data_IF_459354661398
#
_entry.id   IF_459354661398
#
_cell.length_a   1.000
_cell.length_b   1.000
_cell.length_c   1.000
_cell.angle_alpha   90.00
_cell.angle_beta   90.00
_cell.angle_gamma   90.00
#
_symmetry.space_group_name_H-M   'P 1'
#
loop_
_entity.id
_entity.type
_entity.pdbx_description
1 polymer ?
#
# COMPACT_ATOMS: atom_id res chain seq x y z
N UNK A 1 6.59 69.55 0.58
CA UNK A 1 7.20 68.55 1.50
C UNK A 1 5.37 68.17 2.53
N UNK A 2 4.81 67.05 1.93
CA UNK A 2 4.67 65.69 1.90
C UNK A 2 4.84 65.17 3.33
N UNK A 3 3.46 64.75 3.76
CA UNK A 3 3.39 63.96 5.15
C UNK A 3 3.37 62.21 4.63
N UNK A 4 3.87 61.77 5.36
CA UNK A 4 4.01 60.23 5.17
C UNK A 4 3.17 59.82 5.54
N UNK A 5 2.34 58.41 4.61
CA UNK A 5 1.16 57.87 5.34
C UNK A 5 1.73 56.30 6.06
N UNK A 6 2.08 56.31 7.27
CA UNK A 6 2.10 55.13 8.24
C UNK A 6 1.07 54.63 8.17
N UNK A 7 0.63 53.91 6.79
CA UNK A 7 -0.61 52.34 6.98
C UNK A 7 0.01 51.19 7.04
N UNK A 8 0.96 50.98 8.25
CA UNK A 8 1.08 49.93 8.55
C UNK A 8 0.02 48.99 8.90
N UNK A 9 -0.90 48.77 8.16
CA UNK A 9 -1.68 47.25 8.51
C UNK A 9 -0.96 45.92 8.61
N UNK A 10 -0.61 45.42 9.89
CA UNK A 10 0.09 44.08 9.20
C UNK A 10 -1.20 43.31 9.07
N UNK A 11 -0.57 42.90 7.56
CA UNK A 11 -1.83 42.00 7.10
C UNK A 11 -1.63 40.74 7.40
N UNK A 12 -2.39 40.47 8.85
CA UNK A 12 -2.48 39.40 9.22
C UNK A 12 -3.73 38.24 8.53
N UNK A 13 -4.16 38.56 7.16
CA UNK A 13 -4.66 37.63 6.05
C UNK A 13 -3.49 36.98 5.29
N UNK A 14 -2.45 37.55 5.01
CA UNK A 14 -1.65 36.89 4.50
C UNK A 14 -1.11 35.51 4.67
N UNK A 15 -0.81 35.31 6.45
CA UNK A 15 -0.24 34.26 7.13
C UNK A 15 -1.21 32.76 7.38
N UNK A 16 -2.81 33.68 6.86
CA UNK A 16 -4.04 32.39 7.28
C UNK A 16 -4.13 31.73 5.81
N UNK A 17 -3.84 32.20 4.41
CA UNK A 17 -3.28 31.86 2.84
C UNK A 17 -2.57 30.85 2.79
N UNK A 18 -1.63 30.23 3.77
CA UNK A 18 -0.60 28.99 3.42
C UNK A 18 -0.33 28.14 4.62
N UNK A 19 -1.71 27.81 5.39
CA UNK A 19 -1.81 26.19 6.20
C UNK A 19 -2.29 25.43 5.56
N UNK A 20 -1.77 25.07 4.22
CA UNK A 20 -2.30 23.81 3.61
C UNK A 20 -2.76 22.60 4.61
N UNK A 21 -3.88 21.83 4.42
CA UNK A 21 -3.97 20.82 5.44
C UNK A 21 -3.47 19.88 4.80
N UNK A 22 -2.61 19.36 5.51
CA UNK A 22 -1.59 18.27 5.22
C UNK A 22 -2.13 16.53 5.86
N UNK A 23 -2.69 17.04 7.10
CA UNK A 23 -3.06 16.16 8.00
C UNK A 23 -4.36 16.12 8.35
N UNK A 24 -4.67 14.82 8.87
CA UNK A 24 -6.20 14.79 9.56
C UNK A 24 -6.34 15.62 11.12
N UNK A 25 -7.63 15.45 11.58
CA UNK A 25 -7.90 16.55 12.55
C UNK A 25 -7.16 16.05 13.81
N UNK A 26 -6.90 14.10 13.95
CA UNK A 26 -5.91 13.94 15.18
C UNK A 26 -4.31 14.34 14.41
N UNK A 27 -3.91 14.49 13.52
CA UNK A 27 -2.57 14.52 13.51
C UNK A 27 -1.88 13.06 13.16
N UNK A 28 -3.14 12.09 12.76
CA UNK A 28 -2.47 10.68 12.89
C UNK A 28 -1.94 10.07 11.53
N UNK A 29 -2.50 10.85 10.37
CA UNK A 29 -2.75 9.97 8.86
C UNK A 29 -2.62 11.66 8.19
N UNK A 30 -2.14 11.51 6.80
CA UNK A 30 -1.91 12.10 5.70
C UNK A 30 -3.35 12.56 5.19
N UNK A 31 -3.66 13.38 4.55
CA UNK A 31 -4.90 14.27 4.67
C UNK A 31 -4.77 15.13 3.18
N UNK A 32 -5.54 14.46 2.28
CA UNK A 32 -5.68 15.89 1.33
C UNK A 32 -7.56 16.04 1.00
N UNK A 33 -7.70 17.04 0.43
CA UNK A 33 -8.84 17.21 -0.32
C UNK A 33 -9.74 16.22 -0.84
N UNK A 34 -11.35 16.28 -0.84
CA UNK A 34 -11.65 15.23 -1.66
C UNK A 34 -11.50 14.96 -3.22
N UNK A 35 -11.09 13.62 -3.34
CA UNK A 35 -10.72 13.25 -4.54
C UNK A 35 -12.13 13.13 -6.07
N UNK A 36 -12.27 13.57 -6.82
CA UNK A 36 -13.26 12.66 -7.27
C UNK A 36 -12.30 11.40 -7.87
N UNK A 37 -13.18 10.30 -8.37
CA UNK A 37 -12.92 8.67 -8.51
C UNK A 37 -12.27 9.37 -10.05
N UNK A 38 -13.23 9.77 -10.84
CA UNK A 38 -12.38 9.65 -12.41
C UNK A 38 -10.95 10.34 -12.32
N UNK A 39 -10.35 10.89 -11.58
CA UNK A 39 -9.47 11.75 -11.75
C UNK A 39 -8.23 11.13 -11.14
N UNK A 40 -8.71 9.81 -10.25
CA UNK A 40 -7.83 8.99 -10.02
C UNK A 40 -7.46 7.50 -11.01
N UNK A 41 -8.41 7.71 -11.56
CA UNK A 41 -8.59 6.45 -12.99
C UNK A 41 -7.70 7.08 -13.72
N UNK A 42 -6.34 5.84 -13.99
CA UNK A 42 -5.52 5.85 -15.24
C UNK A 42 -6.04 4.54 -16.41
N UNK A 43 -5.87 5.11 -17.49
CA UNK A 43 -5.98 4.33 -18.62
C UNK A 43 -5.22 3.40 -18.71
N UNK A 44 -5.23 2.44 -19.51
CA UNK A 44 -3.60 1.15 -19.94
C UNK A 44 -2.23 2.25 -20.54
N UNK A 45 -2.75 3.11 -21.03
CA UNK A 45 -1.07 3.86 -21.60
C UNK A 45 -0.73 4.78 -20.85
N UNK A 46 -1.64 5.65 -20.02
CA UNK A 46 -0.94 6.63 -18.97
C UNK A 46 -0.52 5.96 -17.91
N UNK A 47 -1.14 4.72 -17.10
CA UNK A 47 -0.49 4.03 -16.32
C UNK A 47 0.91 3.80 -16.83
N UNK A 48 1.40 3.32 -17.72
CA UNK A 48 2.67 2.72 -18.89
C UNK A 48 3.41 3.85 -19.11
N UNK A 49 2.65 5.17 -19.15
CA UNK A 49 3.97 6.27 -19.45
C UNK A 49 4.34 7.21 -17.98
N UNK A 50 3.56 6.43 -17.11
CA UNK A 50 3.80 6.75 -15.60
C UNK A 50 4.77 5.90 -14.70
N UNK A 51 6.25 6.52 -14.57
CA UNK A 51 7.36 6.39 -14.05
C UNK A 51 6.64 5.68 -12.40
N UNK A 52 6.15 4.58 -12.32
CA UNK A 52 5.93 3.80 -11.51
C UNK A 52 6.78 3.15 -10.83
N UNK A 53 8.00 3.43 -9.44
CA UNK A 53 9.17 2.92 -8.64
C UNK A 53 8.64 2.44 -7.42
N UNK A 54 9.06 1.65 -6.33
CA UNK A 54 8.44 1.45 -5.40
C UNK A 54 7.30 1.94 -4.38
N UNK A 55 6.33 1.24 -5.15
CA UNK A 55 4.66 0.93 -5.28
C UNK A 55 4.14 0.12 -5.08
N UNK A 56 2.87 0.51 -4.34
CA UNK A 56 2.03 -0.75 -4.06
C UNK A 56 1.10 -1.09 -4.84
N UNK A 57 1.15 -2.10 -5.75
CA UNK A 57 0.05 -2.63 -6.60
C UNK A 57 -1.09 -3.42 -5.59
N UNK A 58 -2.53 -3.52 -5.72
CA UNK A 58 -3.38 -3.86 -5.16
C UNK A 58 -4.09 -4.68 -6.22
N UNK A 59 -3.99 -6.17 -6.51
CA UNK A 59 -4.97 -6.95 -7.49
C UNK A 59 -6.13 -7.07 -6.30
N UNK A 60 -7.39 -6.43 -7.61
CA UNK A 60 -8.34 -6.47 -6.41
C UNK A 60 -9.40 -7.73 -7.37
N UNK A 61 -9.68 -8.40 -6.68
CA UNK A 61 -10.77 -9.65 -7.19
C UNK A 61 -11.93 -9.26 -6.48
N UNK A 62 -12.85 -8.09 -7.31
CA UNK A 62 -14.23 -7.87 -6.82
C UNK A 62 -15.19 -7.16 -7.69
N UNK A 63 -16.43 -7.83 -7.75
CA UNK A 63 -17.91 -7.12 -8.70
C UNK A 63 -18.56 -6.35 -8.35
N UNK A 64 -19.68 -5.52 -8.85
CA UNK A 64 -20.36 -4.83 -8.33
C UNK A 64 -20.80 -5.29 -6.99
N UNK A 65 -21.13 -6.33 -7.19
CA UNK A 65 -22.40 -7.51 -6.56
C UNK A 65 -21.79 -7.82 -4.78
N UNK A 66 -19.74 -8.31 -4.92
CA UNK A 66 -19.35 -8.19 -3.92
C UNK A 66 -19.22 -7.70 -3.02
N UNK A 67 -19.64 -7.94 -1.76
CA UNK A 67 -19.52 -7.30 0.15
C UNK A 67 -18.00 -6.07 -0.36
N UNK A 68 -18.53 -5.09 0.78
CA UNK A 68 -17.33 -4.20 0.70
C UNK A 68 -16.44 -5.12 1.67
N UNK A 69 -14.91 -5.07 1.45
CA UNK A 69 -13.98 -5.47 1.69
C UNK A 69 -13.29 -3.84 3.36
N UNK A 70 -13.81 -2.82 2.59
CA UNK A 70 -13.17 -1.99 3.30
C UNK A 70 -11.78 -1.87 3.06
N UNK A 71 -10.58 -1.19 2.10
CA UNK A 71 -9.63 -1.31 1.65
C UNK A 71 -9.00 -0.08 2.22
N UNK A 72 -10.20 0.93 2.86
CA UNK A 72 -9.38 1.96 4.05
C UNK A 72 -8.54 1.35 4.68
N UNK A 73 -8.97 0.29 5.56
CA UNK A 73 -8.07 -0.28 6.42
C UNK A 73 -6.93 -0.95 6.05
N UNK A 74 -6.46 -1.41 4.96
CA UNK A 74 -5.52 -1.42 4.40
C UNK A 74 -4.74 -0.26 4.11
N UNK A 75 -5.32 0.80 3.34
CA UNK A 75 -4.18 2.26 3.05
C UNK A 75 -4.09 3.05 4.11
N UNK A 76 -5.19 3.29 4.97
CA UNK A 76 -4.72 4.12 5.92
C UNK A 76 -3.46 4.39 6.82
N UNK A 77 -2.88 2.74 7.49
CA UNK A 77 -1.54 2.48 7.51
C UNK A 77 -0.95 3.13 6.63
N UNK A 78 -0.62 2.75 5.66
CA UNK A 78 -0.02 2.95 4.23
C UNK A 78 0.43 5.09 4.18
N UNK A 79 -0.61 5.37 5.17
CA UNK A 79 -0.70 6.49 5.02
C UNK A 79 -0.75 7.27 6.10
N UNK A 80 0.51 6.59 7.40
CA UNK A 80 0.36 7.38 9.04
C UNK A 80 1.59 8.41 8.98
N UNK A 81 1.30 9.13 9.93
CA UNK A 81 1.98 10.84 9.68
C UNK A 81 2.98 10.73 10.38
N UNK A 82 3.74 9.70 10.31
CA UNK A 82 4.95 9.51 10.70
C UNK A 82 5.90 8.76 9.51
N UNK A 83 5.48 8.55 8.29
CA UNK A 83 6.15 8.70 7.58
C UNK A 83 6.47 10.38 6.46
N UNK A 84 7.34 10.48 6.11
CA UNK A 84 7.17 11.84 4.96
C UNK A 84 6.58 11.54 4.57
N UNK A 85 5.82 12.72 3.49
CA UNK A 85 5.39 12.88 2.59
C UNK A 85 5.39 12.13 1.20
N UNK A 86 6.87 11.97 1.02
CA UNK A 86 7.62 11.99 -0.33
C UNK A 86 8.58 10.48 -0.27
N UNK A 87 8.24 9.61 1.15
CA UNK A 87 8.33 8.64 1.55
C UNK A 87 7.15 7.57 1.48
N UNK A 88 5.74 8.41 0.91
CA UNK A 88 4.67 7.03 1.48
C UNK A 88 4.64 6.79 0.11
N UNK A 89 4.52 5.68 -0.01
CA UNK A 89 4.10 4.43 -1.38
C UNK A 89 3.10 4.76 -1.73
N UNK A 90 3.03 4.79 -3.37
CA UNK A 90 2.22 5.13 -4.03
C UNK A 90 1.41 3.89 -4.40
N UNK A 91 0.01 4.12 -4.01
CA UNK A 91 -0.80 2.73 -4.34
C UNK A 91 -1.40 2.59 -5.38
N UNK A 92 -1.41 1.56 -6.29
CA UNK A 92 -2.17 1.37 -7.36
C UNK A 92 -3.08 0.66 -7.50
N UNK A 93 -4.85 0.52 -7.61
CA UNK A 93 -5.24 -0.74 -7.48
C UNK A 93 -5.72 -0.67 -8.66
N UNK A 94 -6.26 -2.24 -9.07
CA UNK A 94 -5.95 -2.68 -10.49
C UNK A 94 -7.51 -3.72 -9.96
N UNK A 95 -8.69 -3.19 -10.81
CA UNK A 95 -9.49 -4.14 -10.44
C UNK A 95 -10.92 -3.65 -10.92
N UNK A 96 -12.17 -3.89 -10.46
CA UNK A 96 -13.50 -3.42 -11.36
C UNK A 96 -13.73 -1.87 -10.93
N UNK A 97 -13.91 -0.72 -11.78
CA UNK A 97 -14.14 0.58 -11.14
C UNK A 97 -15.55 0.40 -10.64
N UNK A 98 -16.82 -0.66 -10.81
CA UNK A 98 -17.85 -0.14 -10.14
C UNK A 98 -18.28 -0.84 -8.95
N UNK A 99 -16.73 -1.78 -8.53
CA UNK A 99 -16.51 -1.93 -6.92
C UNK A 99 -16.42 -0.73 -6.79
N UNK A 100 -15.27 0.03 -6.66
CA UNK A 100 -14.48 0.80 -6.63
C UNK A 100 -15.08 2.05 -5.76
N UNK A 101 -16.43 2.22 -6.70
CA UNK A 101 -16.93 3.45 -6.79
C UNK A 101 -17.93 3.39 -5.34
N UNK A 102 -17.91 2.11 -5.15
CA UNK A 102 -18.83 1.63 -3.62
C UNK A 102 -17.63 2.17 -2.32
N UNK A 103 -16.38 2.14 -2.83
CA UNK A 103 -15.34 1.95 -1.53
C UNK A 103 -14.76 3.11 -1.46
N UNK A 104 -14.85 4.11 -2.83
CA UNK A 104 -14.15 5.86 -3.09
C UNK A 104 -14.74 6.32 -1.39
N UNK A 105 -15.53 5.88 -1.30
CA UNK A 105 -16.08 7.34 -0.40
C UNK A 105 -15.33 7.26 1.05
N UNK A 106 -14.30 6.04 0.85
CA UNK A 106 -13.84 5.95 2.38
C UNK A 106 -12.40 6.38 2.01
N UNK A 107 -11.98 6.26 1.11
CA UNK A 107 -10.37 6.71 0.25
C UNK A 107 -10.34 8.14 -0.32
N UNK A 108 -11.13 8.65 -0.88
CA UNK A 108 -11.07 10.03 -1.35
C UNK A 108 -10.42 11.39 -0.68
N UNK A 109 -10.47 10.86 0.85
CA UNK A 109 -8.98 11.73 1.63
C UNK A 109 -7.28 11.62 1.74
N UNK A 110 -7.42 10.09 1.08
CA UNK A 110 -6.03 9.72 0.77
C UNK A 110 -5.18 9.72 0.30
N UNK A 111 -4.00 10.33 0.03
CA UNK A 111 -3.40 10.97 -0.89
C UNK A 111 -2.72 9.80 -1.82
N UNK A 112 -1.89 9.43 -2.69
CA UNK A 112 -1.58 9.36 -3.44
C UNK A 112 -2.02 7.41 -4.03
N UNK A 113 -2.71 7.82 -4.46
CA UNK A 113 -4.35 6.60 -5.11
C UNK A 113 -4.53 6.58 -6.05
N UNK A 114 -3.90 5.67 -7.04
CA UNK A 114 -4.65 5.67 -8.84
C UNK A 114 -5.21 4.09 -8.91
N UNK A 115 -6.19 4.00 -10.09
CA UNK A 115 -7.15 3.40 -9.71
C UNK A 115 -6.89 2.59 -11.38
N UNK A 116 -6.52 1.51 -11.41
CA UNK A 116 -5.99 0.99 -13.31
C UNK A 116 -7.41 -0.02 -13.23
N UNK A 117 -8.68 0.37 -14.19
CA UNK A 117 -9.92 -0.30 -14.80
C UNK A 117 -9.01 -1.11 -15.49
N UNK A 118 -9.52 -2.27 -15.03
CA UNK A 118 -8.69 -3.61 -15.41
C UNK A 118 -8.65 -4.96 -14.85
N UNK A 119 -8.29 -5.74 -15.38
CA UNK A 119 -8.41 -7.46 -14.41
C UNK A 119 -7.07 -7.69 -13.76
N UNK A 120 -6.61 -8.09 -13.00
CA UNK A 120 -5.62 -8.59 -12.47
C UNK A 120 -4.76 -9.83 -12.88
N UNK A 121 -5.44 -10.42 -14.04
CA UNK A 121 -5.05 -11.81 -14.55
C UNK A 121 -4.35 -10.96 -15.51
N UNK A 122 -4.85 -9.99 -16.42
CA UNK A 122 -4.42 -9.38 -17.65
C UNK A 122 -2.87 -8.78 -17.23
N UNK A 123 -1.93 -10.05 -18.12
CA UNK A 123 -0.34 -9.28 -18.42
C UNK A 123 -0.17 -7.87 -18.68
N UNK A 124 -1.23 -7.59 -19.58
CA UNK A 124 -1.14 -6.14 -20.79
C UNK A 124 -0.85 -5.19 -19.02
N UNK A 125 -2.25 -5.36 -18.35
CA UNK A 125 -2.47 -4.00 -16.96
C UNK A 125 -1.39 -4.19 -16.16
N UNK A 126 -0.98 -5.56 -15.53
CA UNK A 126 0.53 -5.66 -14.85
C UNK A 126 1.36 -4.64 -15.15
N UNK A 127 1.73 -5.21 -16.30
CA UNK A 127 2.80 -4.46 -17.17
C UNK A 127 2.49 -3.10 -17.49
N UNK A 128 1.29 -2.41 -17.38
CA UNK A 128 1.42 -1.01 -17.59
C UNK A 128 1.44 -0.37 -16.27
N UNK A 129 0.97 -1.17 -15.06
CA UNK A 129 1.44 -0.84 -13.90
C UNK A 129 3.06 -1.04 -13.24
N UNK A 130 3.80 -0.99 -14.20
CA UNK A 130 5.11 -1.52 -13.81
C UNK A 130 5.71 -2.68 -12.67
N UNK A 131 4.69 -3.48 -12.48
CA UNK A 131 4.56 -4.91 -11.74
C UNK A 131 6.51 -5.29 -10.92
N UNK A 132 7.00 -5.31 -12.01
CA UNK A 132 8.26 -5.54 -11.30
C UNK A 132 9.35 -4.75 -10.88
N UNK A 133 8.60 -3.77 -10.40
CA UNK A 133 9.12 -2.29 -10.00
C UNK A 133 8.47 -1.82 -8.38
N UNK A 134 7.61 -2.50 -8.04
CA UNK A 134 6.78 -2.39 -6.89
C UNK A 134 7.24 -3.14 -5.72
N UNK A 135 7.19 -2.73 -4.91
CA UNK A 135 7.59 -2.96 -3.30
C UNK A 135 6.66 -4.19 -2.95
N UNK A 136 5.97 -4.10 -3.41
CA UNK A 136 4.73 -5.10 -3.08
C UNK A 136 3.47 -5.09 -3.68
N UNK A 137 2.66 -6.47 -4.37
CA UNK A 137 1.78 -6.59 -5.00
C UNK A 137 1.02 -7.95 -3.98
N UNK A 138 -0.20 -7.36 -3.63
CA UNK A 138 -1.18 -7.80 -2.46
C UNK A 138 -2.57 -7.58 -3.49
N UNK A 139 -2.89 -9.39 -3.35
CA UNK A 139 -3.57 -10.26 -4.06
C UNK A 139 -4.72 -10.03 -3.05
N UNK A 140 -6.68 -9.67 -3.20
CA UNK A 140 -7.24 -9.79 -2.47
C UNK A 140 -8.75 -9.95 -3.21
N UNK A 141 -9.45 -11.05 -2.60
CA UNK A 141 -10.58 -11.35 -2.87
C UNK A 141 -11.79 -10.92 -2.22
N UNK A 142 -12.74 -10.14 -2.93
CA UNK A 142 -13.91 -9.68 -2.27
C UNK A 142 -15.67 -10.72 -2.49
N UNK A 143 -14.77 -11.77 -3.46
CA UNK A 143 -16.13 -13.05 -4.09
C UNK A 143 -16.12 -13.42 -2.86
N UNK A 144 -17.59 -13.62 -2.58
CA UNK A 144 -17.96 -14.56 -1.68
C UNK A 144 -17.93 -16.05 -2.36
N UNK A 145 -16.87 -17.05 -1.58
CA UNK A 145 -16.55 -18.39 -2.26
C UNK A 145 -17.88 -19.03 -2.48
N UNK A 146 -18.29 -19.93 -3.57
CA UNK A 146 -19.45 -20.59 -3.90
C UNK A 146 -19.29 -21.80 -2.40
N UNK A 147 -20.78 -21.95 -1.64
CA UNK A 147 -20.72 -22.64 -0.76
C UNK A 147 -20.39 -24.31 -1.00
N UNK A 148 -20.69 -24.51 -2.09
CA UNK A 148 -20.74 -26.36 -2.06
C UNK A 148 -19.05 -26.98 -2.72
N UNK A 149 -18.09 -25.54 -2.89
CA UNK A 149 -16.65 -25.81 -3.36
C UNK A 149 -15.79 -24.92 -2.44
N UNK A 150 -15.27 -25.58 -1.56
CA UNK A 150 -14.41 -24.18 -0.44
C UNK A 150 -12.85 -24.28 -1.10
N UNK A 151 -12.63 -25.32 -1.71
CA UNK A 151 -11.57 -25.50 -2.12
C UNK A 151 -11.06 -24.56 -3.04
N UNK A 152 -12.55 -24.15 -4.42
CA UNK A 152 -12.09 -23.28 -5.45
C UNK A 152 -12.63 -22.18 -5.07
N UNK A 153 -12.10 -21.34 -3.57
CA UNK A 153 -12.57 -20.69 -3.07
C UNK A 153 -11.46 -18.95 -3.09
N UNK A 154 -10.51 -19.84 -3.02
CA UNK A 154 -9.35 -18.90 -3.80
C UNK A 154 -8.59 -18.80 -5.12
N UNK A 155 -9.32 -19.12 -5.65
CA UNK A 155 -9.13 -19.85 -7.58
C UNK A 155 -8.56 -18.62 -8.02
N UNK A 156 -8.74 -17.67 -8.06
CA UNK A 156 -8.55 -16.16 -8.97
C UNK A 156 -7.37 -15.48 -8.13
N UNK A 157 -7.41 -15.96 -6.96
CA UNK A 157 -5.95 -15.12 -5.89
C UNK A 157 -5.00 -16.06 -6.43
N UNK A 158 -5.16 -17.50 -6.37
CA UNK A 158 -3.45 -18.31 -6.54
C UNK A 158 -3.81 -17.76 -8.50
N UNK A 159 -4.05 -18.42 -9.19
CA UNK A 159 -4.27 -17.71 -10.55
C UNK A 159 -3.61 -16.62 -10.77
N UNK A 160 -3.83 -15.42 -9.99
CA UNK A 160 -3.33 -14.37 -10.30
C UNK A 160 -1.53 -14.39 -9.59
N UNK A 161 -1.38 -15.20 -8.81
CA UNK A 161 -0.12 -15.24 -8.10
C UNK A 161 0.95 -15.79 -8.94
N UNK A 162 0.37 -17.12 -9.51
CA UNK A 162 0.71 -17.80 -10.55
C UNK A 162 1.23 -17.19 -11.95
N UNK A 163 0.29 -16.50 -12.52
CA UNK A 163 0.24 -15.59 -13.52
C UNK A 163 1.18 -14.97 -13.78
N UNK A 164 1.41 -13.90 -12.38
CA UNK A 164 2.70 -12.84 -12.40
C UNK A 164 4.07 -13.58 -12.21
N UNK A 165 4.12 -15.09 -11.34
CA UNK A 165 5.33 -15.78 -11.12
C UNK A 165 6.01 -16.17 -12.24
N UNK A 166 5.20 -16.61 -13.39
CA UNK A 166 4.95 -17.24 -14.79
C UNK A 166 5.69 -15.72 -15.77
N UNK A 167 5.24 -14.46 -15.05
CA UNK A 167 6.10 -13.11 -15.91
C UNK A 167 7.21 -12.98 -16.48
N UNK A 168 7.87 -12.47 -17.36
CA UNK A 168 8.84 -11.87 -17.84
C UNK A 168 9.34 -10.54 -17.86
N UNK A 169 10.29 -10.02 -17.13
CA UNK A 169 10.60 -8.66 -17.66
C UNK A 169 11.92 -8.61 -18.61
N UNK A 170 12.14 -8.13 -19.64
CA UNK A 170 13.37 -7.44 -20.35
C UNK A 170 13.71 -6.72 -20.41
N UNK A 171 14.60 -6.31 -19.12
CA UNK A 171 15.87 -4.94 -19.03
C UNK A 171 15.84 -3.97 -20.10
N UNK A 172 15.22 -4.11 -21.46
CA UNK A 172 15.42 -3.29 -22.84
C UNK A 172 14.57 -2.23 -23.06
N UNK A 173 13.70 -1.73 -21.58
CA UNK A 173 12.66 -0.89 -21.55
C UNK A 173 12.82 0.05 -20.78
N UNK A 174 14.38 0.36 -20.46
CA UNK A 174 14.99 1.34 -19.78
C UNK A 174 16.37 2.06 -20.00
N UNK A 175 17.09 1.73 -21.19
CA UNK A 175 18.19 2.40 -21.29
C UNK A 175 17.95 2.09 -23.15
N UNK A 176 18.07 3.64 -23.57
CA UNK A 176 18.69 3.79 -24.55
C UNK A 176 20.10 3.62 -24.35
N UNK A 177 21.28 2.97 -25.11
CA UNK A 177 22.50 3.17 -25.11
C UNK A 177 23.05 4.34 -25.30
N UNK A 178 23.44 5.01 -24.40
CA UNK A 178 24.87 6.10 -24.58
C UNK A 178 25.97 5.27 -25.37
N UNK A 179 26.06 5.08 -26.20
CA UNK A 179 27.23 5.03 -26.85
C UNK A 179 28.25 5.36 -26.17
N UNK A 180 29.18 4.41 -25.75
CA UNK A 180 30.31 4.36 -25.03
C UNK A 180 31.09 5.97 -25.78
N UNK A 181 31.33 6.93 -25.17
CA UNK A 181 32.19 7.65 -25.33
C UNK A 181 32.24 9.49 -24.29
N UNK A 182 31.30 9.79 -23.66
CA UNK A 182 31.54 10.77 -23.30
C UNK A 182 31.24 11.36 -21.84
N UNK A 183 31.80 11.42 -20.91
CA UNK A 183 32.00 11.60 -19.47
C UNK A 183 31.44 12.94 -19.55
N UNK A 184 30.36 13.24 -19.32
CA UNK A 184 30.05 14.73 -18.75
C UNK A 184 29.75 14.72 -17.31
N UNK A 185 30.71 15.40 -17.01
CA UNK A 185 31.00 15.45 -15.09
C UNK A 185 29.71 16.48 -13.83
N UNK A 186 28.87 16.21 -14.29
CA UNK A 186 27.59 16.64 -13.81
C UNK A 186 26.51 15.92 -12.98
N UNK A 187 27.53 15.21 -11.79
CA UNK A 187 26.69 14.62 -10.75
C UNK A 187 25.16 14.74 -10.42
N UNK A 188 24.14 14.19 -11.12
CA UNK A 188 22.84 14.24 -10.72
C UNK A 188 23.03 13.09 -9.24
N UNK A 189 22.18 13.04 -8.16
CA UNK A 189 22.49 12.43 -7.48
C UNK A 189 21.69 11.30 -7.30
N UNK A 190 22.40 10.24 -7.44
CA UNK A 190 22.12 8.48 -7.27
C UNK A 190 20.78 8.78 -6.72
N UNK A 191 19.94 8.82 -7.36
CA UNK A 191 18.37 7.63 -7.30
C UNK A 191 18.76 6.77 -7.29
N UNK A 192 19.16 5.82 -5.71
CA UNK A 192 19.01 4.17 -5.79
C UNK A 192 17.50 3.75 -6.83
N UNK A 193 17.55 3.85 -7.61
CA UNK A 193 16.34 3.50 -8.69
C UNK A 193 16.91 1.71 -8.35
N UNK A 194 15.55 0.94 -7.43
CA UNK A 194 16.00 -0.01 -7.14
C UNK A 194 15.47 -1.14 -8.50
N UNK A 195 16.35 -2.24 -8.83
CA UNK A 195 16.77 -2.71 -9.45
C UNK A 195 15.04 -3.69 -10.03
N UNK A 196 14.44 -3.60 -10.89
CA UNK A 196 13.30 -4.49 -10.94
C UNK A 196 13.56 -5.84 -10.89
N UNK A 197 12.59 -6.72 -10.48
CA UNK A 197 12.37 -8.14 -11.07
C UNK A 197 12.45 -8.43 -12.45
N UNK A 198 13.73 -9.27 -12.93
CA UNK A 198 13.52 -9.97 -14.09
C UNK A 198 12.44 -10.94 -14.25
N UNK A 199 12.28 -12.28 -13.42
CA UNK A 199 11.50 -12.50 -13.63
C UNK A 199 10.40 -12.53 -12.99
N UNK A 200 9.26 -12.95 -12.70
CA UNK A 200 7.90 -12.42 -11.72
C UNK A 200 8.10 -13.68 -10.59
N UNK A 201 8.93 -14.38 -10.49
CA UNK A 201 9.58 -15.37 -9.13
C UNK A 201 9.64 -14.60 -8.30
N UNK A 202 10.63 -13.08 -8.64
CA UNK A 202 10.99 -12.34 -7.52
C UNK A 202 10.41 -10.86 -7.61
N UNK A 203 8.84 -10.70 -7.73
CA UNK A 203 8.05 -9.95 -7.70
C UNK A 203 7.17 -10.11 -5.81
N UNK A 204 7.69 -9.25 -5.16
CA UNK A 204 7.29 -9.20 -3.88
C UNK A 204 5.86 -9.29 -3.75
N UNK A 205 5.15 -10.16 -3.72
CA UNK A 205 3.79 -10.69 -3.12
C UNK A 205 3.04 -10.81 -2.16
N UNK A 206 2.36 -10.29 -1.54
CA UNK A 206 1.06 -11.24 -0.63
C UNK A 206 -0.42 -11.23 -0.93
N UNK A 207 -0.84 -12.98 -0.96
CA UNK A 207 -1.57 -13.35 -1.20
C UNK A 207 -2.72 -13.73 -0.18
N UNK A 208 -3.87 -12.93 0.10
CA UNK A 208 -4.99 -13.65 1.08
C UNK A 208 -5.98 -14.92 0.48
N UNK A 209 -5.79 -15.82 1.61
CA UNK A 209 -6.31 -17.16 1.32
C UNK A 209 -7.60 -17.29 2.28
N UNK A 210 -8.55 -17.81 1.79
CA UNK A 210 -9.78 -18.24 2.71
C UNK A 210 -9.47 -19.44 3.24
N UNK A 211 -9.11 -20.67 2.59
CA UNK A 211 -8.55 -21.85 2.79
C UNK A 211 -6.95 -22.27 2.59
N UNK A 212 -7.04 -22.24 4.11
CA UNK A 212 -5.86 -23.25 4.55
C UNK A 212 -5.02 -24.30 3.70
N UNK A 213 -5.90 -25.03 3.09
CA UNK A 213 -4.89 -26.07 2.19
C UNK A 213 -4.45 -25.11 0.83
N UNK A 214 -5.23 -24.42 0.48
CA UNK A 214 -5.06 -23.72 -0.93
C UNK A 214 -3.27 -23.34 -0.64
N UNK A 215 -2.93 -23.17 0.23
CA UNK A 215 -1.49 -22.19 0.54
C UNK A 215 -0.58 -23.18 -0.42
N UNK A 216 -0.35 -24.56 -0.53
CA UNK A 216 0.53 -25.57 -1.47
C UNK A 216 0.69 -25.24 -2.88
N UNK A 217 -0.78 -24.30 -3.13
CA UNK A 217 -0.78 -24.18 -4.76
C UNK A 217 -0.22 -22.56 -5.02
N UNK A 218 0.62 -22.28 -4.04
CA UNK A 218 1.40 -20.96 -4.36
C UNK A 218 2.72 -20.97 -4.61
N UNK A 219 3.50 -22.03 -4.06
CA UNK A 219 4.82 -22.31 -4.65
C UNK A 219 4.52 -23.85 -5.00
N UNK A 220 5.57 -23.70 -6.53
CA UNK A 220 5.53 -25.40 -7.10
C UNK A 220 6.84 -26.17 -7.06
N UNK A 221 7.88 -25.81 -6.01
CA UNK A 221 8.98 -26.24 -5.78
C UNK A 221 8.93 -26.87 -3.92
N UNK A 222 7.57 -26.95 -3.70
CA UNK A 222 7.53 -26.95 -2.12
C UNK A 222 7.28 -28.74 -1.93
N UNK A 223 8.16 -29.48 -1.20
CA UNK A 223 7.23 -30.53 -0.70
C UNK A 223 5.98 -30.45 0.15
N UNK A 224 4.81 -30.54 -0.66
CA UNK A 224 3.65 -30.59 -0.55
C UNK A 224 2.77 -31.65 0.26
N UNK A 225 2.87 -31.91 1.56
CA UNK A 225 1.93 -32.72 2.68
C UNK A 225 1.12 -31.90 3.15
N UNK A 226 -0.41 -32.74 2.28
CA UNK A 226 -1.80 -32.19 2.74
C UNK A 226 -1.85 -31.70 4.17
N UNK A 227 -1.14 -32.80 4.87
CA UNK A 227 -1.31 -32.69 6.69
C UNK A 227 -0.73 -31.99 7.47
N UNK A 228 -0.03 -30.63 6.49
CA UNK A 228 0.92 -29.60 7.21
C UNK A 228 0.10 -28.92 7.79
N UNK A 229 0.47 -28.43 8.56
CA UNK A 229 -0.51 -27.31 9.38
C UNK A 229 0.58 -25.83 8.70
N UNK A 230 -0.34 -24.74 8.40
CA UNK A 230 -0.45 -23.70 7.96
C UNK A 230 0.99 -22.75 7.75
N UNK A 231 1.02 -22.42 9.60
CA UNK A 231 2.25 -21.46 10.31
C UNK A 231 3.58 -22.73 9.89
N UNK A 232 3.95 -23.83 9.12
CA UNK A 232 4.84 -24.63 9.05
C UNK A 232 5.22 -24.68 7.35
N UNK A 233 4.23 -24.13 6.88
CA UNK A 233 4.44 -24.37 5.08
C UNK A 233 5.45 -23.00 4.42
N UNK A 234 6.20 -23.02 3.71
CA UNK A 234 7.40 -22.21 3.23
C UNK A 234 6.29 -20.69 2.32
N UNK A 235 4.87 -20.88 1.73
CA UNK A 235 4.52 -19.64 1.48
C UNK A 235 4.00 -18.66 2.92
N UNK A 236 3.93 -19.26 4.10
CA UNK A 236 3.36 -18.62 4.72
C UNK A 236 4.81 -18.33 5.71
N UNK A 237 5.82 -19.12 5.66
CA UNK A 237 7.11 -18.40 6.92
C UNK A 237 7.78 -17.63 5.85
N UNK A 238 7.91 -17.77 5.05
CA UNK A 238 8.01 -16.37 4.09
C UNK A 238 7.27 -15.21 3.51
N UNK A 239 6.11 -14.99 4.18
CA UNK A 239 5.31 -14.20 4.30
C UNK A 239 4.29 -13.65 2.60
N UNK A 240 4.83 -15.02 2.09
CA UNK A 240 4.21 -14.10 0.56
C UNK A 240 2.43 -15.06 0.58
N UNK A 241 1.83 -15.64 1.87
CA UNK A 241 0.97 -16.51 1.97
C UNK A 241 0.12 -15.59 3.03
N UNK A 242 -0.72 -15.06 3.42
CA UNK A 242 -2.19 -14.98 4.23
C UNK A 242 -3.51 -15.22 4.83
N UNK A 243 -3.43 -16.27 5.19
CA UNK A 243 -4.98 -16.86 6.00
C UNK A 243 -5.78 -16.08 6.63
N UNK A 244 -6.93 -16.43 6.76
CA UNK A 244 -7.62 -15.26 7.82
C UNK A 244 -8.09 -15.92 8.84
N UNK A 245 -7.47 -17.48 8.87
CA UNK A 245 -7.61 -18.33 10.26
C UNK A 245 -6.85 -18.24 11.21
N UNK A 246 -5.98 -17.39 10.83
CA UNK A 246 -4.70 -16.76 11.90
C UNK A 246 -5.43 -15.92 12.83
N UNK A 247 -6.48 -15.52 12.54
CA UNK A 247 -6.91 -14.33 13.35
C UNK A 247 -7.92 -14.87 14.61
N UNK A 248 -8.29 -16.34 14.39
CA UNK A 248 -9.22 -16.84 15.47
C UNK A 248 -8.45 -17.03 16.91
N UNK A 249 -7.08 -16.99 16.53
CA UNK A 249 -6.05 -17.09 18.14
C UNK A 249 -6.36 -15.71 18.60
N UNK A 250 -6.50 -14.21 17.82
CA UNK A 250 -6.75 -13.15 18.63
C UNK A 250 -7.70 -13.13 19.19
N UNK A 251 -9.26 -14.06 19.12
CA UNK A 251 -9.65 -14.10 20.41
C UNK A 251 -9.35 -14.41 21.03
N UNK A 252 -8.68 -15.80 21.45
CA UNK A 252 -7.88 -16.39 22.80
C UNK A 252 -6.83 -15.66 23.61
N UNK A 253 -6.13 -14.79 22.58
CA UNK A 253 -5.38 -13.81 23.10
C UNK A 253 -5.72 -12.33 24.44
N UNK A 254 -7.22 -11.91 23.38
CA UNK A 254 -7.89 -10.62 23.68
C UNK A 254 -8.40 -11.17 24.74
N UNK A 255 -9.52 -12.40 24.94
CA UNK A 255 -9.82 -12.70 26.56
C UNK A 255 -9.00 -12.61 27.17
N UNK A 256 -7.64 -13.29 27.50
CA UNK A 256 -6.72 -13.33 28.39
C UNK A 256 -5.92 -12.45 28.64
N UNK A 257 -5.97 -11.25 27.46
CA UNK A 257 -4.87 -10.15 27.98
C UNK A 257 -6.08 -8.84 27.40
N UNK A 258 -6.62 -8.41 27.69
CA UNK A 258 -7.57 -7.03 26.87
C UNK A 258 -6.17 -6.08 26.32
N UNK A 259 -5.60 -5.68 26.76
CA UNK A 259 -4.20 -5.18 26.15
C UNK A 259 -3.57 -5.47 25.11
N UNK A 260 -3.71 -6.37 24.97
CA UNK A 260 -2.47 -7.13 23.59
C UNK A 260 -3.21 -6.96 22.37
N UNK A 261 -4.90 -6.70 22.14
CA UNK A 261 -5.60 -6.49 21.16
C UNK A 261 -5.34 -4.82 20.73
N UNK A 262 -5.24 -3.94 22.01
CA UNK A 262 -5.07 -2.32 21.48
C UNK A 262 -3.46 -2.27 21.40
N UNK A 263 -2.61 -3.29 21.51
CA UNK A 263 -1.07 -2.72 21.39
C UNK A 263 -1.00 -3.42 19.91
N UNK A 264 -1.28 -4.53 19.27
CA UNK A 264 -1.53 -4.90 18.23
C UNK A 264 -2.19 -4.22 17.01
N UNK A 265 -3.21 -3.30 17.32
CA UNK A 265 -4.32 -2.56 16.80
C UNK A 265 -3.36 -1.26 16.87
N UNK A 266 -2.63 -0.98 17.49
CA UNK A 266 -1.56 0.67 17.75
C UNK A 266 -0.84 0.13 16.52
N UNK A 267 -0.07 -0.82 16.83
CA UNK A 267 1.42 -1.14 15.70
C UNK A 267 0.54 -1.26 14.46
N UNK A 268 -0.33 -1.96 14.30
CA UNK A 268 -0.52 -2.32 12.52
C UNK A 268 -1.27 -0.92 12.01
N UNK A 269 -2.12 -0.38 12.89
CA UNK A 269 -3.08 0.04 12.14
C UNK A 269 -2.18 2.31 11.63
N UNK A 270 -1.23 1.78 12.40
CA UNK A 270 -0.31 3.13 12.42
C UNK A 270 -1.15 4.18 13.43
N UNK A 271 -1.65 3.89 14.03
CA UNK A 271 -2.18 4.81 15.37
C UNK A 271 -3.60 4.93 15.18
N UNK A 272 -4.53 4.28 14.95
CA UNK A 272 -5.67 4.41 15.18
C UNK A 272 -6.25 4.82 16.74
N UNK A 273 -6.75 6.02 17.22
CA UNK A 273 -6.92 6.01 18.42
C UNK A 273 -8.37 6.20 18.72
N UNK A 274 -8.88 5.62 19.72
CA UNK A 274 -10.30 5.55 19.93
C UNK A 274 -11.18 7.41 19.58
N UNK A 275 -10.27 8.43 19.30
CA UNK A 275 -10.71 9.57 19.13
C UNK A 275 -11.11 9.68 17.60
N UNK A 276 -10.56 9.01 16.67
CA UNK A 276 -10.37 8.34 15.27
C UNK A 276 -11.68 7.73 15.42
N UNK A 277 -11.57 6.64 15.92
CA UNK A 277 -13.06 5.45 15.69
C UNK A 277 -14.38 6.36 15.89
N UNK A 278 -14.64 7.38 16.74
CA UNK A 278 -15.42 8.45 17.36
C UNK A 278 -15.93 9.31 16.09
N UNK A 279 -14.80 10.04 15.62
CA UNK A 279 -15.06 10.58 14.48
C UNK A 279 -15.87 10.04 13.04
N UNK A 280 -15.03 8.95 13.36
CA UNK A 280 -15.54 7.87 11.75
C UNK A 280 -16.75 7.06 12.26
N UNK A 281 -17.73 7.44 13.68
CA UNK A 281 -18.71 6.53 13.87
C UNK A 281 -19.98 7.51 13.76
N UNK A 282 -18.82 8.88 13.64
CA UNK A 282 -20.33 9.93 13.34
C UNK A 282 -20.50 10.37 11.83
N UNK A 283 -19.95 9.30 10.83
CA UNK A 283 -19.98 8.80 9.64
C UNK A 283 -19.07 10.51 9.13
N UNK A 284 -18.59 11.11 9.72
CA UNK A 284 -17.64 12.77 9.26
C UNK A 284 -16.61 12.08 8.13
N UNK A 285 -16.16 10.90 7.99
CA UNK A 285 -14.99 10.41 7.64
C UNK A 285 -13.55 10.65 7.91
N UNK A 286 -12.97 10.94 7.00
CA UNK A 286 -11.43 11.51 7.29
C UNK A 286 -11.49 12.83 7.36
N UNK A 287 -11.32 13.87 8.15
CA UNK A 287 -11.45 14.98 8.29
C UNK A 287 -10.14 16.09 8.09
N UNK A 288 -10.12 16.73 7.32
CA UNK A 288 -8.24 17.52 7.41
C UNK A 288 -8.20 18.50 8.73
N UNK A 289 -7.17 18.99 9.05
CA UNK A 289 -6.95 19.52 10.20
C UNK A 289 -5.94 20.31 10.21
N UNK A 290 -5.84 21.73 11.09
CA UNK A 290 -5.01 22.47 10.65
C UNK A 290 -3.61 21.83 12.14
N UNK A 291 -2.39 22.08 11.51
CA UNK A 291 -1.17 21.52 12.36
C UNK A 291 -1.06 22.34 13.38
N UNK A 292 -1.44 22.35 14.37
CA UNK A 292 -1.17 22.65 15.76
C UNK A 292 -0.05 22.21 16.45
N UNK A 293 1.50 22.33 17.28
CA UNK A 293 2.44 22.16 17.69
C UNK A 293 1.92 20.30 18.10
N UNK A 294 0.67 20.57 19.03
CA UNK A 294 0.02 19.12 19.27
C UNK A 294 -0.21 17.96 18.70
N UNK A 295 -1.00 18.79 17.54
CA UNK A 295 -1.06 17.71 16.37
C UNK A 295 0.09 16.89 15.96
N UNK A 296 1.58 18.01 15.50
CA UNK A 296 2.56 17.25 15.21
C UNK A 296 3.43 16.40 15.93
N UNK A 297 3.27 16.81 17.29
CA UNK A 297 3.82 15.83 18.47
C UNK A 297 3.28 14.71 18.16
N UNK A 298 1.87 14.06 17.64
CA UNK A 298 1.24 12.76 17.57
C UNK A 298 1.87 12.17 16.41
N UNK A 299 3.02 12.67 15.74
CA UNK A 299 3.57 11.90 14.65
C UNK A 299 4.76 11.29 14.99
N UNK A 300 5.86 11.64 16.23
CA UNK A 300 6.71 11.06 16.66
C UNK A 300 6.63 9.74 17.01
N UNK A 301 5.95 9.06 16.75
CA UNK A 301 5.66 7.00 16.65
C UNK A 301 6.44 6.50 16.23
N UNK A 302 7.05 5.16 16.81
CA UNK A 302 7.83 4.08 15.89
C UNK A 302 6.98 3.94 14.56
N UNK A 303 7.71 3.24 13.74
CA UNK A 303 7.51 2.78 12.33
C UNK A 303 8.77 1.93 12.04
N UNK A 304 7.91 0.91 11.53
CA UNK A 304 8.18 -0.63 11.17
C UNK A 304 9.17 -0.56 9.69
N UNK A 305 10.80 -1.25 9.86
CA UNK A 305 11.07 -0.80 8.68
C UNK A 305 12.24 -1.72 8.91
N UNK A 306 12.27 -2.37 7.72
CA UNK A 306 13.55 -3.35 7.47
C UNK A 306 14.73 -3.04 7.34
N UNK A 307 15.72 -3.26 7.63
CA UNK A 307 17.45 -2.87 7.29
C UNK A 307 18.10 -3.91 7.02
N UNK A 308 19.01 -3.16 6.03
CA UNK A 308 19.78 -4.63 4.95
C UNK A 308 20.87 -4.38 5.58
N UNK A 309 21.57 -5.80 5.71
CA UNK A 309 23.09 -5.90 6.94
C UNK A 309 23.81 -5.52 5.90
N UNK A 310 23.70 -5.22 4.90
CA UNK A 310 24.53 -5.06 3.49
C UNK A 310 24.79 -3.46 3.61
N UNK A 311 24.25 -2.13 4.51
CA UNK A 311 23.95 -1.62 4.17
C UNK A 311 24.83 -0.54 5.51
N UNK A 312 25.65 0.56 5.37
CA UNK A 312 26.15 1.40 6.28
C UNK A 312 24.82 2.18 7.47
N UNK A 313 25.04 1.85 8.60
CA UNK A 313 26.50 1.39 9.10
C UNK A 313 26.62 -0.21 9.37
N UNK A 314 25.89 -0.76 9.41
CA UNK A 314 26.01 -2.24 10.08
C UNK A 314 27.00 -3.24 8.93
N UNK A 315 27.30 -2.43 7.94
CA UNK A 315 28.55 -2.81 6.74
C UNK A 315 29.87 -3.34 7.90
N UNK A 316 30.21 -4.82 7.98
CA UNK A 316 30.55 -5.76 8.65
C UNK A 316 30.38 -6.39 9.67
N UNK A 317 29.04 -6.35 10.00
CA UNK A 317 28.00 -7.33 11.22
C UNK A 317 27.93 -8.62 10.54
N UNK A 318 29.41 -9.61 10.58
CA UNK A 318 29.64 -10.91 10.27
C UNK A 318 28.69 -11.64 10.88
N UNK A 319 27.85 -12.68 10.56
CA UNK A 319 27.20 -13.59 11.65
C UNK A 319 28.62 -14.16 11.75
N UNK A 320 29.06 -14.88 13.12
CA UNK A 320 30.40 -15.24 13.56
C UNK A 320 29.75 -16.87 13.40
#
# INVERSE_FOLDING_TARGET
>A
MSIPPDGRGIDFTKDFEQQDMKYDSTGMFHWCPARNLDECVLERHQAAMTVLNGHVVVCLFADRDSPLIGLRNFIMPLRASNFHYHELKHVVIVGDLEYLRKEWKTLYNLPKISILNGSPLSRADLRAVNINLCDMCVIISARVPNTEDTTLADKEAILASLNIKAMQFDDTLGFFPFRSGDRSPLSSPISMQKKGARLGTNVPMITELVNDSNVQFLDQDDDDDPDTELYLTQPFACGTAFAISVLDSLMSTTYFNDSALTLIRTLVTGGATPELELILAEGAGLRGGYSTPETLANRDRCRIAQIALQDNPYEGIGVR
#
